data_IF_758617679139
#
_entry.id   IF_758617679139
#
_cell.length_a   1.000
_cell.length_b   1.000
_cell.length_c   1.000
_cell.angle_alpha   90.00
_cell.angle_beta   90.00
_cell.angle_gamma   90.00
#
_symmetry.space_group_name_H-M   'P 1'
#
loop_
_entity.id
_entity.type
_entity.pdbx_description
1 polymer ?
#
# COMPACT_ATOMS: atom_id res chain seq x y z
N UNK A 1 -0.40 -50.19 107.47
CA UNK A 1 -1.01 -51.40 107.35
C UNK A 1 -2.09 -51.17 106.20
N UNK A 2 -2.11 -51.72 104.83
CA UNK A 2 -2.76 -52.16 103.92
C UNK A 2 -2.95 -50.42 102.92
N UNK A 3 -2.52 -50.29 101.42
CA UNK A 3 -2.36 -50.75 100.44
C UNK A 3 -3.71 -50.60 99.49
N UNK A 4 -3.53 -49.47 98.53
CA UNK A 4 -4.39 -49.73 97.44
C UNK A 4 -3.39 -48.35 96.39
N UNK A 5 -2.00 -48.67 95.93
CA UNK A 5 -1.72 -48.60 94.82
C UNK A 5 -1.19 -49.60 93.86
N UNK A 6 -1.60 -49.47 92.71
CA UNK A 6 -1.48 -50.44 91.10
C UNK A 6 -2.58 -51.02 91.39
N UNK A 7 -3.66 -50.87 90.40
CA UNK A 7 -4.27 -51.22 89.49
C UNK A 7 -5.44 -50.28 88.59
N UNK A 8 -4.46 -49.54 87.64
CA UNK A 8 -5.24 -49.02 86.39
C UNK A 8 -4.47 -48.80 85.06
N UNK A 9 -3.24 -49.44 84.90
CA UNK A 9 -2.10 -49.16 84.12
C UNK A 9 -1.91 -50.14 82.70
N UNK A 10 -2.73 -50.68 82.94
CA UNK A 10 -2.64 -52.21 82.05
C UNK A 10 -3.73 -52.05 80.83
N UNK A 11 -4.58 -51.67 80.61
CA UNK A 11 -5.77 -51.72 79.06
C UNK A 11 -5.64 -50.46 78.85
N UNK A 12 -5.09 -50.33 77.14
CA UNK A 12 -5.59 -49.78 76.03
C UNK A 12 -4.66 -49.46 75.08
N UNK A 13 -3.68 -50.59 74.80
CA UNK A 13 -3.00 -50.36 73.55
C UNK A 13 -3.43 -51.86 72.44
N UNK A 14 -4.86 -51.43 72.26
CA UNK A 14 -5.03 -52.61 70.74
C UNK A 14 -6.43 -51.39 70.26
N UNK A 15 -6.46 -50.79 69.40
CA UNK A 15 -7.27 -50.80 67.83
C UNK A 15 -6.63 -49.69 67.06
N UNK A 16 -5.69 -49.74 66.51
CA UNK A 16 -5.72 -49.66 65.03
C UNK A 16 -6.35 -49.99 63.93
N UNK A 17 -7.20 -49.33 64.10
CA UNK A 17 -8.46 -50.15 62.92
C UNK A 17 -7.83 -49.80 61.22
N UNK A 18 -8.21 -50.96 60.42
CA UNK A 18 -7.64 -50.89 58.78
C UNK A 18 -8.44 -50.09 58.42
N UNK A 19 -9.02 -48.55 58.68
CA UNK A 19 -9.90 -48.30 58.08
C UNK A 19 -9.88 -46.73 57.17
N UNK A 20 -8.20 -46.19 57.71
CA UNK A 20 -7.68 -44.64 57.17
C UNK A 20 -6.79 -44.75 55.81
N UNK A 21 -6.15 -46.03 55.64
CA UNK A 21 -5.70 -46.18 54.33
C UNK A 21 -6.70 -46.43 52.94
N UNK A 22 -7.30 -46.95 53.01
CA UNK A 22 -8.79 -47.11 51.75
C UNK A 22 -9.36 -45.71 51.29
N UNK A 23 -9.47 -45.23 52.96
CA UNK A 23 -10.18 -43.66 52.70
C UNK A 23 -9.53 -42.43 51.90
N UNK A 24 -7.73 -42.79 51.80
CA UNK A 24 -6.90 -41.65 50.69
C UNK A 24 -6.88 -42.63 49.43
N UNK A 25 -6.46 -43.56 49.85
CA UNK A 25 -6.67 -44.25 48.08
C UNK A 25 -7.97 -43.55 47.01
N UNK A 26 -8.77 -43.56 47.90
CA UNK A 26 -9.94 -43.65 47.07
C UNK A 26 -10.42 -42.38 46.13
N UNK A 27 -9.98 -41.46 47.26
CA UNK A 27 -9.53 -40.00 46.58
C UNK A 27 -8.59 -39.31 45.55
N UNK A 28 -7.78 -40.39 45.72
CA UNK A 28 -6.17 -40.16 44.77
C UNK A 28 -6.69 -40.55 43.44
N UNK A 29 -7.62 -41.70 43.54
CA UNK A 29 -8.41 -42.16 42.17
C UNK A 29 -9.31 -41.42 41.51
N UNK A 30 -10.52 -40.91 41.98
CA UNK A 30 -11.16 -39.64 41.41
C UNK A 30 -10.60 -38.73 40.68
N UNK A 31 -9.36 -37.96 41.41
CA UNK A 31 -8.32 -36.96 41.20
C UNK A 31 -8.19 -37.27 39.69
N UNK A 32 -7.71 -38.28 39.46
CA UNK A 32 -6.71 -39.33 38.41
C UNK A 32 -7.91 -39.11 37.51
N UNK A 33 -8.79 -39.68 37.33
CA UNK A 33 -9.88 -40.09 36.60
C UNK A 33 -10.73 -38.71 35.97
N UNK A 34 -10.69 -37.54 36.97
CA UNK A 34 -11.18 -36.22 36.69
C UNK A 34 -10.15 -35.67 35.70
N UNK A 35 -8.72 -35.42 36.14
CA UNK A 35 -7.67 -35.49 35.12
C UNK A 35 -7.46 -35.83 33.81
N UNK A 36 -7.60 -37.19 33.72
CA UNK A 36 -7.68 -37.61 32.97
C UNK A 36 -8.89 -37.85 31.60
N UNK A 37 -9.83 -37.01 32.62
CA UNK A 37 -11.69 -36.43 31.34
C UNK A 37 -11.23 -35.41 30.85
N UNK A 38 -10.54 -34.46 31.92
CA UNK A 38 -10.27 -33.04 31.38
C UNK A 38 -9.25 -32.85 30.22
N UNK A 39 -8.07 -33.54 30.44
CA UNK A 39 -7.09 -33.08 29.56
C UNK A 39 -7.43 -33.41 27.99
N UNK A 40 -8.71 -34.60 27.75
CA UNK A 40 -8.71 -35.03 26.57
C UNK A 40 -9.82 -33.52 25.89
N UNK A 41 -10.65 -32.62 27.00
CA UNK A 41 -11.43 -31.86 26.60
C UNK A 41 -10.77 -29.77 26.74
N UNK A 42 -9.69 -30.21 27.48
CA UNK A 42 -8.80 -29.31 27.23
C UNK A 42 -7.76 -29.25 26.05
N UNK A 43 -7.48 -30.48 25.14
CA UNK A 43 -6.91 -30.10 23.61
C UNK A 43 -7.75 -30.16 23.21
N UNK A 44 -8.99 -30.86 22.99
CA UNK A 44 -9.67 -30.33 21.89
C UNK A 44 -10.20 -28.68 22.37
N UNK A 45 -10.27 -28.10 23.19
CA UNK A 45 -11.02 -26.49 23.53
C UNK A 45 -9.58 -25.58 22.82
N UNK A 46 -8.30 -26.18 22.72
CA UNK A 46 -7.21 -25.47 21.98
C UNK A 46 -7.00 -25.24 20.70
N UNK A 47 -7.59 -26.94 20.27
CA UNK A 47 -7.48 -27.05 19.04
C UNK A 47 -8.92 -26.13 18.55
N UNK A 48 -9.86 -26.50 18.86
CA UNK A 48 -11.29 -25.62 18.39
C UNK A 48 -10.59 -24.19 18.44
N UNK A 49 -10.07 -23.75 19.32
CA UNK A 49 -9.72 -21.71 19.36
C UNK A 49 -8.59 -21.64 18.19
N UNK A 50 -7.41 -22.76 17.77
CA UNK A 50 -6.68 -22.21 16.99
C UNK A 50 -7.29 -22.66 15.70
N UNK A 51 -8.00 -23.56 15.02
CA UNK A 51 -9.14 -23.88 13.92
C UNK A 51 -9.90 -22.11 13.82
N UNK A 52 -10.50 -21.35 14.93
CA UNK A 52 -11.39 -20.61 14.50
C UNK A 52 -10.53 -19.58 14.37
N UNK A 53 -9.35 -19.10 14.75
CA UNK A 53 -8.19 -18.50 15.09
C UNK A 53 -7.52 -18.22 13.52
N UNK A 54 -7.64 -19.61 13.06
CA UNK A 54 -7.22 -20.02 11.75
C UNK A 54 -7.97 -19.47 10.75
N UNK A 55 -9.18 -20.17 10.92
CA UNK A 55 -10.33 -19.06 9.34
C UNK A 55 -10.96 -18.07 9.88
N UNK A 56 -10.26 -17.09 10.84
CA UNK A 56 -10.43 -15.72 11.14
C UNK A 56 -8.95 -14.73 10.60
N UNK A 57 -7.99 -16.19 10.32
CA UNK A 57 -7.02 -15.29 9.79
C UNK A 57 -6.99 -15.60 8.07
N UNK A 58 -7.43 -16.29 7.69
CA UNK A 58 -7.56 -17.08 6.38
C UNK A 58 -8.77 -16.00 5.70
N UNK A 59 -9.91 -15.62 6.26
CA UNK A 59 -10.82 -14.44 5.80
C UNK A 59 -10.25 -13.72 5.70
N UNK A 60 -9.17 -12.65 7.05
CA UNK A 60 -8.87 -11.20 6.65
C UNK A 60 -7.67 -11.63 5.57
N UNK A 61 -6.72 -12.35 5.56
CA UNK A 61 -5.93 -12.57 4.48
C UNK A 61 -6.79 -12.81 2.62
N UNK A 62 -7.61 -13.43 2.97
CA UNK A 62 -8.82 -13.28 1.52
C UNK A 62 -9.60 -12.00 1.38
N UNK A 63 -9.95 -11.46 2.51
CA UNK A 63 -10.31 -9.94 2.12
C UNK A 63 -8.99 -8.76 1.72
N UNK A 64 -8.27 -8.80 2.47
CA UNK A 64 -6.93 -8.24 2.31
C UNK A 64 -6.40 -8.66 0.69
N UNK A 65 -6.40 -9.92 0.36
CA UNK A 65 -6.13 -10.30 -0.72
C UNK A 65 -6.79 -9.54 -2.14
N UNK A 66 -8.31 -9.80 -1.78
CA UNK A 66 -8.99 -9.05 -2.47
C UNK A 66 -9.02 -7.40 -2.76
N UNK A 67 -9.08 -6.94 -1.81
CA UNK A 67 -8.83 -5.47 -1.38
C UNK A 67 -7.63 -5.11 -1.96
N UNK A 68 -6.57 -5.83 -1.41
CA UNK A 68 -4.99 -5.63 -2.84
C UNK A 68 -5.27 -5.79 -4.11
N UNK A 69 -6.09 -6.69 -4.90
CA UNK A 69 -6.07 -6.91 -6.02
C UNK A 69 -6.79 -5.74 -6.58
N UNK A 70 -7.63 -5.35 -5.92
CA UNK A 70 -8.96 -4.39 -6.32
C UNK A 70 -8.25 -3.14 -6.22
N UNK A 71 -7.22 -3.15 -5.28
CA UNK A 71 -6.72 -1.51 -5.08
C UNK A 71 -5.68 -1.58 -6.18
N UNK A 72 -5.29 -2.85 -6.81
CA UNK A 72 -4.18 -3.34 -7.58
C UNK A 72 -4.88 -3.05 -9.09
N UNK A 73 -5.68 -3.64 -9.20
CA UNK A 73 -6.99 -2.86 -10.51
C UNK A 73 -7.18 -1.03 -10.66
N UNK A 74 -7.69 -0.93 -9.58
CA UNK A 74 -8.24 0.58 -9.49
C UNK A 74 -6.80 1.24 -9.67
N UNK A 75 -5.51 1.15 -9.69
CA UNK A 75 -4.33 1.60 -9.45
C UNK A 75 -3.74 1.54 -11.12
N UNK A 76 -3.87 0.15 -11.60
CA UNK A 76 -4.08 0.24 -13.01
C UNK A 76 -5.15 0.63 -14.47
N UNK A 77 -6.16 0.65 -13.61
CA UNK A 77 -7.21 1.60 -14.17
C UNK A 77 -7.12 3.13 -14.20
N UNK A 78 -6.51 3.38 -12.99
CA UNK A 78 -6.10 5.01 -12.90
C UNK A 78 -5.44 5.32 -13.26
N UNK A 79 -4.00 4.37 -13.42
CA UNK A 79 -2.61 4.51 -14.46
C UNK A 79 -3.12 4.92 -15.98
N UNK A 80 -4.14 4.26 -16.22
CA UNK A 80 -4.14 3.92 -17.60
C UNK A 80 -4.81 5.21 -17.89
N UNK A 81 -6.42 5.41 -17.17
CA UNK A 81 -7.04 6.78 -17.12
C UNK A 81 -6.00 8.10 -17.39
N UNK A 82 -5.11 7.83 -16.21
CA UNK A 82 -4.10 9.07 -16.41
C UNK A 82 -3.35 9.22 -17.95
N UNK A 83 -2.60 8.06 -18.06
CA UNK A 83 -1.89 8.29 -19.11
C UNK A 83 -2.76 8.24 -20.54
N UNK A 84 -3.93 7.98 -20.51
CA UNK A 84 -4.65 8.61 -21.64
C UNK A 84 -4.91 9.89 -21.59
N UNK A 85 -5.17 10.24 -20.76
CA UNK A 85 -5.60 11.97 -20.45
C UNK A 85 -4.27 12.56 -20.95
N UNK A 86 -3.13 12.08 -20.47
CA UNK A 86 -1.85 13.02 -20.42
C UNK A 86 -1.53 12.95 -21.90
N UNK A 87 -1.78 11.68 -22.83
CA UNK A 87 -1.36 11.36 -24.39
C UNK A 87 -1.94 12.01 -25.09
N UNK A 88 -3.74 12.19 -24.66
CA UNK A 88 -4.13 13.42 -25.31
C UNK A 88 -4.11 14.72 -25.48
N UNK A 89 -3.51 15.26 -23.92
CA UNK A 89 -2.93 16.48 -24.08
C UNK A 89 -1.00 16.67 -24.64
N UNK A 90 -1.10 15.72 -24.85
CA UNK A 90 0.31 15.58 -25.94
C UNK A 90 -0.40 15.66 -27.51
N UNK A 91 -1.62 15.16 -27.79
CA UNK A 91 -2.03 15.17 -29.10
C UNK A 91 -2.16 16.38 -29.41
N UNK A 92 -3.12 17.26 -28.41
CA UNK A 92 -3.44 18.45 -28.83
C UNK A 92 -1.97 19.83 -28.89
N UNK A 93 -1.61 19.66 -27.90
CA UNK A 93 -0.17 20.60 -28.01
C UNK A 93 0.70 20.52 -29.10
N UNK A 94 0.75 19.00 -29.48
CA UNK A 94 1.32 18.61 -30.99
C UNK A 94 0.59 19.65 -32.32
N UNK A 95 -0.81 19.37 -32.19
CA UNK A 95 -1.37 19.75 -33.07
C UNK A 95 -1.45 21.46 -33.53
N UNK A 96 -1.22 22.30 -31.98
CA UNK A 96 -1.31 23.49 -31.73
C UNK A 96 0.08 24.24 -32.56
N UNK A 97 1.44 23.00 -32.83
CA UNK A 97 2.49 23.72 -32.47
C UNK A 97 2.50 23.87 -34.21
N UNK A 98 1.37 23.48 -35.39
CA UNK A 98 0.66 24.00 -36.25
C UNK A 98 0.55 25.04 -36.51
N UNK A 99 0.02 25.55 -35.99
CA UNK A 99 -1.07 27.10 -36.09
C UNK A 99 -0.29 28.28 -36.44
N UNK A 100 -0.97 29.54 -36.77
CA UNK A 100 -0.27 30.53 -36.26
C UNK A 100 0.26 31.70 -35.49
N UNK A 101 -0.79 31.07 -34.80
CA UNK A 101 0.02 31.74 -32.95
C UNK A 101 -0.15 30.28 -32.21
N UNK A 102 1.14 29.61 -32.59
CA UNK A 102 1.41 28.07 -31.52
C UNK A 102 1.63 28.23 -30.17
N UNK A 103 1.99 29.15 -29.41
CA UNK A 103 2.64 29.92 -28.11
C UNK A 103 1.03 29.75 -27.23
N UNK A 104 0.21 30.55 -28.39
CA UNK A 104 -1.03 31.22 -27.81
C UNK A 104 -1.72 29.72 -27.30
N UNK A 105 -1.77 28.97 -28.43
CA UNK A 105 -2.78 27.95 -28.49
C UNK A 105 -2.15 26.59 -27.63
N UNK A 106 -1.10 26.43 -27.49
CA UNK A 106 -0.18 25.82 -26.62
C UNK A 106 -0.55 25.83 -24.84
N UNK A 107 -0.71 27.19 -24.66
CA UNK A 107 -0.68 28.01 -23.17
C UNK A 107 -2.79 27.42 -22.96
N UNK A 108 -3.88 28.01 -24.51
CA UNK A 108 -4.82 27.62 -24.27
C UNK A 108 -5.53 26.20 -24.07
N UNK A 109 -4.79 25.33 -24.52
CA UNK A 109 -4.59 23.45 -25.02
C UNK A 109 -4.31 23.23 -23.59
N UNK A 110 -3.10 23.69 -22.51
CA UNK A 110 -2.64 23.54 -21.67
C UNK A 110 -3.81 23.28 -20.97
N UNK A 111 -4.49 24.84 -20.11
CA UNK A 111 -5.23 25.40 -19.62
C UNK A 111 -5.98 24.02 -20.18
N UNK A 112 -7.06 23.82 -21.21
CA UNK A 112 -8.42 23.63 -21.60
C UNK A 112 -8.44 21.82 -20.84
N UNK A 113 -7.05 20.96 -21.22
CA UNK A 113 -6.67 19.79 -20.95
C UNK A 113 -6.32 19.94 -19.37
N UNK A 114 -6.87 20.96 -18.26
CA UNK A 114 -6.57 20.99 -16.90
C UNK A 114 -4.68 20.45 -16.98
N UNK A 115 -4.18 20.33 -18.18
CA UNK A 115 -2.66 20.00 -17.83
C UNK A 115 -1.80 21.51 -16.94
N UNK A 116 -1.28 21.75 -15.61
CA UNK A 116 -0.96 22.16 -15.05
C UNK A 116 0.12 23.03 -15.75
N UNK A 117 1.22 22.17 -16.33
CA UNK A 117 1.94 22.96 -17.26
C UNK A 117 2.52 21.66 -18.47
N UNK A 118 2.93 22.74 -19.50
CA UNK A 118 3.59 21.97 -20.90
C UNK A 118 4.57 23.13 -21.20
N UNK A 119 5.96 21.44 -21.93
CA UNK A 119 6.84 21.87 -22.02
C UNK A 119 7.22 21.40 -23.48
N UNK A 120 7.49 22.35 -24.62
CA UNK A 120 7.84 21.64 -25.93
C UNK A 120 9.79 21.86 -25.98
N UNK A 121 10.23 21.24 -26.88
CA UNK A 121 11.84 20.98 -27.46
C UNK A 121 11.79 20.51 -28.21
N UNK A 122 12.04 21.27 -29.38
CA UNK A 122 12.41 20.77 -30.98
C UNK A 122 13.98 21.04 -31.68
N UNK A 123 14.63 19.99 -31.81
CA UNK A 123 15.86 20.55 -31.90
C UNK A 123 16.81 20.56 -30.79
N UNK A 124 16.27 20.09 -29.80
CA UNK A 124 17.10 20.70 -28.22
C UNK A 124 16.92 22.45 -28.18
N UNK A 125 16.00 22.88 -28.63
CA UNK A 125 15.48 24.14 -28.73
C UNK A 125 14.28 24.20 -27.65
N UNK A 126 14.39 25.20 -26.91
CA UNK A 126 13.13 25.29 -25.75
C UNK A 126 12.16 26.23 -26.89
N UNK A 127 10.81 25.41 -26.79
CA UNK A 127 9.94 26.20 -28.48
C UNK A 127 8.80 26.67 -26.89
N UNK A 128 8.43 25.94 -26.17
CA UNK A 128 7.36 26.56 -25.38
C UNK A 128 7.85 25.97 -23.28
N UNK A 129 7.94 26.81 -22.92
CA UNK A 129 7.23 28.37 -22.73
C UNK A 129 8.92 29.01 -23.35
N UNK A 130 8.68 29.80 -24.64
CA UNK A 130 9.55 30.38 -25.08
C UNK A 130 10.57 31.46 -24.01
N UNK A 131 12.16 31.22 -24.48
CA UNK A 131 13.19 32.06 -23.25
C UNK A 131 12.40 33.46 -23.52
N UNK A 132 11.82 34.16 -24.30
CA UNK A 132 11.41 35.41 -24.44
C UNK A 132 9.79 35.63 -24.49
N UNK A 133 9.44 36.04 -23.45
CA UNK A 133 7.88 36.25 -23.55
C UNK A 133 6.91 34.54 -22.43
N UNK A 134 7.81 34.18 -21.58
CA UNK A 134 7.66 33.28 -20.72
C UNK A 134 7.41 34.32 -19.78
N UNK A 135 5.83 34.12 -19.08
CA UNK A 135 5.39 34.49 -18.01
C UNK A 135 5.61 33.97 -16.42
N UNK A 136 6.07 35.00 -15.53
CA UNK A 136 6.15 34.36 -14.08
C UNK A 136 6.15 33.00 -13.62
N UNK A 137 4.73 32.52 -13.97
CA UNK A 137 4.28 30.96 -13.31
C UNK A 137 4.88 30.30 -14.56
N UNK A 138 5.12 30.53 -15.55
CA UNK A 138 5.65 29.35 -16.57
C UNK A 138 7.33 29.24 -16.09
N UNK A 139 8.19 30.08 -15.95
CA UNK A 139 9.13 30.03 -15.34
C UNK A 139 9.39 29.34 -13.64
N UNK A 140 8.88 29.72 -13.04
CA UNK A 140 8.35 28.88 -11.83
C UNK A 140 8.26 27.61 -11.94
N UNK A 141 6.80 27.11 -12.92
CA UNK A 141 6.85 26.21 -13.23
C UNK A 141 8.13 24.69 -13.87
N UNK A 142 8.53 25.67 -14.53
CA UNK A 142 10.16 25.08 -15.18
C UNK A 142 11.25 24.76 -14.55
N UNK A 143 11.51 25.95 -13.54
CA UNK A 143 12.67 25.57 -11.86
C UNK A 143 11.93 24.66 -11.23
N UNK A 144 10.91 24.52 -11.10
CA UNK A 144 9.98 23.48 -10.15
C UNK A 144 10.12 22.15 -11.07
N UNK A 145 9.45 22.10 -11.68
CA UNK A 145 9.75 20.56 -13.11
C UNK A 145 10.93 20.28 -13.41
N UNK A 146 12.27 21.23 -13.82
CA UNK A 146 13.57 20.86 -14.26
C UNK A 146 13.83 19.54 -13.87
N UNK A 147 13.90 19.04 -12.85
CA UNK A 147 14.30 17.82 -12.76
C UNK A 147 14.17 16.70 -13.11
N UNK A 148 12.45 16.66 -12.90
CA UNK A 148 11.85 15.30 -13.60
C UNK A 148 11.59 15.35 -14.98
N UNK A 149 11.79 16.73 -15.61
CA UNK A 149 11.77 16.66 -16.69
C UNK A 149 13.05 16.17 -17.60
N UNK A 150 14.10 16.68 -16.86
CA UNK A 150 14.86 16.33 -17.16
C UNK A 150 15.61 14.44 -17.24
N UNK A 151 15.28 13.88 -15.87
CA UNK A 151 14.87 12.35 -15.89
C UNK A 151 14.24 11.94 -17.03
N UNK A 152 13.13 12.51 -16.89
CA UNK A 152 12.09 11.78 -18.46
C UNK A 152 12.79 11.84 -19.52
N UNK A 153 13.59 13.07 -20.35
CA UNK A 153 13.55 13.39 -21.33
C UNK A 153 15.26 12.71 -21.84
N UNK A 154 16.15 11.86 -20.29
CA UNK A 154 16.74 11.44 -20.09
C UNK A 154 16.77 10.08 -20.78
N UNK A 155 15.42 9.24 -19.93
CA UNK A 155 14.68 7.91 -20.28
C UNK A 155 14.23 7.95 -21.55
N UNK A 156 13.84 8.74 -21.94
CA UNK A 156 13.29 8.69 -23.36
C UNK A 156 14.64 8.58 -24.40
N UNK A 157 16.04 9.41 -24.18
CA UNK A 157 17.02 9.17 -24.88
C UNK A 157 17.77 7.74 -24.75
N UNK A 158 17.34 7.01 -23.57
CA UNK A 158 18.01 5.74 -23.37
C UNK A 158 17.61 4.65 -23.87
N UNK A 159 15.88 4.61 -24.06
CA UNK A 159 15.72 3.28 -24.63
C UNK A 159 15.13 3.71 -25.81
N UNK A 160 15.23 5.00 -26.43
CA UNK A 160 14.94 4.84 -27.99
C UNK A 160 16.08 6.24 -28.59
N UNK A 161 17.05 5.05 -29.31
CA UNK A 161 18.09 6.04 -29.98
C UNK A 161 17.43 6.44 -31.52
N UNK A 162 16.26 5.63 -31.70
CA UNK A 162 15.78 5.99 -33.17
C UNK A 162 14.54 6.11 -33.17
N UNK A 163 13.76 6.16 -32.35
CA UNK A 163 11.83 5.31 -32.22
C UNK A 163 11.38 6.42 -32.02
N UNK A 164 10.12 6.84 -31.68
CA UNK A 164 9.01 7.17 -31.11
C UNK A 164 8.53 6.72 -30.22
N UNK A 165 9.10 7.55 -28.66
CA UNK A 165 9.42 7.19 -27.29
C UNK A 165 8.01 7.62 -26.49
N UNK A 166 7.27 7.20 -25.55
CA UNK A 166 6.66 7.95 -24.71
C UNK A 166 7.32 7.31 -22.82
N UNK A 167 7.13 8.31 -22.30
CA UNK A 167 7.59 7.83 -20.87
C UNK A 167 6.39 9.04 -19.87
N UNK A 168 6.24 7.98 -18.56
CA UNK A 168 5.68 8.96 -17.97
C UNK A 168 6.27 8.80 -16.05
N UNK A 169 6.13 9.61 -15.14
CA UNK A 169 6.65 9.94 -14.28
C UNK A 169 6.11 10.26 -12.64
N UNK A 170 5.56 9.59 -11.69
CA UNK A 170 5.09 10.28 -10.47
C UNK A 170 6.38 11.18 -9.97
N UNK A 171 6.24 12.45 -9.62
CA UNK A 171 7.40 13.46 -9.14
C UNK A 171 6.56 13.56 -7.25
N UNK A 172 6.96 13.46 -6.29
CA UNK A 172 6.12 14.29 -5.30
C UNK A 172 7.60 15.67 -4.94
N UNK A 173 6.63 16.99 -4.60
CA UNK A 173 7.47 18.01 -3.95
C UNK A 173 6.81 18.38 -2.71
N UNK A 174 6.75 19.50 -2.11
CA UNK A 174 6.36 20.44 -1.09
C UNK A 174 5.05 20.73 -1.60
N UNK A 175 4.57 20.56 -2.66
CA UNK A 175 2.59 20.76 -2.73
C UNK A 175 1.94 20.06 -3.23
N UNK A 176 2.55 18.54 -3.09
CA UNK A 176 1.93 17.65 -3.52
C UNK A 176 2.64 16.42 -4.47
N UNK A 177 1.46 15.39 -4.99
CA UNK A 177 2.17 14.45 -6.24
C UNK A 177 1.54 15.27 -7.70
N UNK A 178 2.58 15.00 -8.36
CA UNK A 178 2.43 15.13 -9.88
C UNK A 178 2.69 14.53 -10.71
N UNK A 179 2.18 14.31 -12.36
CA UNK A 179 2.59 13.43 -12.70
C UNK A 179 3.30 14.10 -14.07
N UNK A 180 4.02 13.69 -14.53
CA UNK A 180 5.14 14.47 -15.63
C UNK A 180 4.95 13.22 -16.89
N UNK A 181 4.24 13.88 -18.42
CA UNK A 181 4.13 12.73 -19.02
C UNK A 181 5.04 13.38 -19.91
N UNK A 182 6.36 12.70 -20.74
CA UNK A 182 7.19 13.01 -22.03
C UNK A 182 6.73 11.89 -23.32
N UNK A 183 6.84 12.45 -24.48
CA UNK A 183 6.57 12.02 -25.72
C UNK A 183 8.22 12.74 -26.06
N UNK A 184 8.63 11.87 -26.88
CA UNK A 184 10.01 12.10 -28.06
C UNK A 184 9.29 11.21 -29.16
N UNK A 185 8.97 12.20 -30.76
CA UNK A 185 9.13 11.98 -31.98
C UNK A 185 10.36 11.82 -32.46
N UNK A 186 10.50 11.11 -33.74
CA UNK A 186 11.37 11.16 -34.41
C UNK A 186 12.27 12.28 -35.02
N UNK A 187 11.46 13.38 -35.20
CA UNK A 187 11.99 14.58 -35.68
C UNK A 187 12.42 15.41 -34.21
N UNK A 188 13.25 14.84 -33.18
CA UNK A 188 13.86 15.69 -32.14
C UNK A 188 12.76 16.56 -32.07
N UNK A 189 11.42 16.56 -31.51
CA UNK A 189 10.35 16.81 -30.97
C UNK A 189 10.14 16.02 -29.32
N UNK A 190 10.55 17.00 -28.68
CA UNK A 190 10.01 16.62 -27.21
C UNK A 190 8.92 17.34 -26.74
N UNK A 191 8.13 16.52 -26.04
CA UNK A 191 6.47 17.33 -25.55
C UNK A 191 6.43 16.42 -24.11
N UNK A 192 6.58 17.39 -23.11
CA UNK A 192 5.98 17.10 -21.92
C UNK A 192 5.15 17.63 -21.61
N UNK A 193 3.91 17.18 -21.07
CA UNK A 193 2.85 17.45 -19.88
C UNK A 193 3.13 17.18 -18.66
N UNK A 194 2.62 18.37 -17.66
CA UNK A 194 2.39 17.97 -16.00
C UNK A 194 0.94 18.23 -15.60
N UNK A 195 0.48 17.30 -14.81
CA UNK A 195 -0.66 17.27 -14.02
C UNK A 195 0.11 17.34 -12.07
N UNK A 196 -0.68 18.35 -11.91
CA UNK A 196 -0.63 18.52 -10.43
C UNK A 196 -1.88 17.92 -9.54
N UNK A 197 -1.93 17.50 -8.56
CA UNK A 197 -2.76 16.55 -7.86
C UNK A 197 -4.37 16.97 -8.36
N UNK A 198 -4.37 18.58 -7.99
CA UNK A 198 -5.60 18.98 -8.29
C UNK A 198 -6.45 18.69 -9.54
N UNK A 199 -5.37 18.90 -10.63
CA UNK A 199 -5.70 18.36 -12.39
C UNK A 199 -5.93 16.70 -12.62
N UNK A 200 -5.54 15.86 -11.25
CA UNK A 200 -5.60 14.36 -11.27
C UNK A 200 -6.82 14.01 -10.48
N UNK A 201 -7.75 14.94 -10.02
CA UNK A 201 -8.74 14.29 -9.06
C UNK A 201 -9.62 14.12 -9.34
N UNK A 202 -10.28 14.43 -10.80
CA UNK A 202 -11.31 14.06 -11.52
C UNK A 202 -10.71 12.75 -11.92
N UNK A 203 -9.76 12.20 -12.11
CA UNK A 203 -9.34 10.82 -12.12
C UNK A 203 -9.34 10.02 -10.99
N UNK A 204 -8.91 10.56 -10.07
CA UNK A 204 -8.48 10.23 -8.65
C UNK A 204 -9.84 9.69 -8.26
N UNK A 205 -11.31 10.14 -8.30
CA UNK A 205 -12.46 10.34 -7.78
C UNK A 205 -12.97 8.45 -7.85
N UNK A 206 -12.72 7.88 -8.89
CA UNK A 206 -12.85 6.24 -9.69
C UNK A 206 -12.85 5.11 -8.55
#
# INVERSE_FOLDING_TARGET
MSNSFAVRRLLRLDRAGPGDEDRREGRHAVAWFAVLLALPLAVFGIFSALLIGADYAVTRTHELSVATKEIARLDLVMRHAIETRADAAIANVKTDLNDQDPIGQIRFSTYVNEARFAVVHRDGQRIFPPVSGANPAEKEMLQRFSAALAAARSELATRTQRKAGKTGFWTADSLGLSFVRCLREPNSLDICVVFDENSLDPVLEV
#
